data_IF_182453658057
#
_entry.id   IF_182453658057
#
_cell.length_a   1.000
_cell.length_b   1.000
_cell.length_c   1.000
_cell.angle_alpha   90.00
_cell.angle_beta   90.00
_cell.angle_gamma   90.00
#
_symmetry.space_group_name_H-M   'P 1'
#
loop_
_entity.id
_entity.type
_entity.pdbx_description
1 polymer ?
#
# COMPACT_ATOMS: atom_id res chain seq x y z
N UNK A 1 12.91 -9.76 -22.13
CA UNK A 1 12.98 -11.04 -21.41
C UNK A 1 12.98 -10.90 -19.99
N UNK A 2 13.85 -10.21 -19.61
CA UNK A 2 13.99 -9.61 -17.97
C UNK A 2 13.37 -8.72 -17.85
N UNK A 3 12.61 -7.83 -17.80
CA UNK A 3 10.89 -7.43 -17.25
C UNK A 3 10.37 -8.38 -16.93
N UNK A 4 9.91 -9.29 -17.79
CA UNK A 4 8.59 -10.40 -17.99
C UNK A 4 9.44 -11.44 -16.49
N UNK A 5 10.67 -11.79 -16.54
CA UNK A 5 11.47 -12.48 -15.71
C UNK A 5 11.08 -11.59 -14.17
N UNK A 6 11.35 -10.65 -14.34
CA UNK A 6 11.00 -9.55 -12.78
C UNK A 6 9.58 -9.61 -12.10
N UNK A 7 9.05 -9.43 -13.42
CA UNK A 7 7.42 -9.13 -12.86
C UNK A 7 6.92 -10.71 -12.74
N UNK A 8 7.09 -11.79 -12.95
CA UNK A 8 7.01 -13.07 -12.57
C UNK A 8 7.86 -13.28 -11.34
N UNK A 9 8.96 -12.79 -10.92
CA UNK A 9 9.77 -13.01 -9.83
C UNK A 9 8.90 -12.28 -8.60
N UNK A 10 8.50 -10.94 -8.78
CA UNK A 10 7.80 -10.27 -7.79
C UNK A 10 6.10 -10.98 -7.66
N UNK A 11 5.62 -11.40 -8.75
CA UNK A 11 4.11 -12.05 -8.25
C UNK A 11 4.14 -13.64 -7.82
N UNK A 12 5.09 -14.10 -7.55
CA UNK A 12 5.66 -15.29 -7.29
C UNK A 12 6.07 -15.38 -5.98
N UNK A 13 7.16 -14.41 -5.73
CA UNK A 13 6.87 -14.24 -4.12
C UNK A 13 5.97 -13.15 -3.42
N UNK A 14 5.56 -11.95 -4.05
CA UNK A 14 4.28 -11.54 -3.26
C UNK A 14 3.00 -12.61 -3.06
N UNK A 15 2.95 -13.05 -4.33
CA UNK A 15 2.01 -14.53 -4.02
C UNK A 15 2.39 -15.75 -3.08
N UNK A 16 3.40 -16.37 -2.59
CA UNK A 16 3.44 -16.67 -1.65
C UNK A 16 3.94 -16.06 -0.19
N UNK A 17 4.29 -14.59 -0.43
CA UNK A 17 3.95 -13.95 1.10
C UNK A 17 2.67 -14.08 1.51
N UNK A 18 1.78 -13.75 0.60
CA UNK A 18 0.56 -13.50 0.73
C UNK A 18 -0.33 -15.27 1.02
N UNK A 19 0.02 -15.93 1.22
CA UNK A 19 -0.64 -17.27 1.44
C UNK A 19 0.49 -17.55 3.07
N UNK A 20 1.77 -17.50 3.29
CA UNK A 20 2.00 -17.67 4.47
C UNK A 20 1.58 -16.45 5.53
N UNK A 21 1.07 -15.15 5.14
CA UNK A 21 0.76 -14.38 5.92
C UNK A 21 -0.86 -14.38 5.97
N UNK A 22 -1.56 -15.06 4.80
CA UNK A 22 -2.63 -15.23 5.09
C UNK A 22 -3.03 -16.48 6.11
N UNK A 23 -2.03 -17.15 6.09
CA UNK A 23 -2.22 -18.59 7.09
C UNK A 23 -1.68 -18.12 8.56
N UNK A 24 -0.98 -17.02 8.73
CA UNK A 24 -0.55 -16.19 10.12
C UNK A 24 -1.96 -15.69 10.83
N UNK A 25 -2.60 -14.92 9.61
CA UNK A 25 -3.73 -13.85 10.02
C UNK A 25 -5.06 -14.96 10.25
N UNK A 26 -5.26 -16.04 9.99
CA UNK A 26 -6.15 -16.68 10.23
C UNK A 26 -6.02 -17.16 11.91
N UNK A 27 -4.93 -17.28 11.94
CA UNK A 27 -5.33 -16.88 13.83
C UNK A 27 -5.71 -15.94 14.72
N UNK A 28 -5.80 -14.59 13.68
CA UNK A 28 -6.62 -13.75 14.40
C UNK A 28 -7.35 -13.22 14.41
N UNK A 29 -8.40 -12.94 15.29
CA UNK A 29 -9.59 -12.38 15.01
C UNK A 29 -9.57 -10.61 15.17
N UNK A 30 -10.03 -9.87 14.37
CA UNK A 30 -11.35 -10.83 13.20
C UNK A 30 -10.80 -11.18 11.84
N UNK A 31 -11.21 -12.01 11.60
CA UNK A 31 -11.35 -12.70 10.19
C UNK A 31 -10.95 -11.93 9.14
N UNK A 32 -12.36 -10.81 9.38
CA UNK A 32 -12.63 -10.34 7.67
C UNK A 32 -10.87 -9.52 7.43
N UNK A 33 -10.11 -8.95 8.68
CA UNK A 33 -8.70 -8.30 8.53
C UNK A 33 -7.91 -9.05 7.90
N UNK A 34 -8.26 -10.45 8.01
CA UNK A 34 -7.31 -11.21 7.75
C UNK A 34 -6.25 -11.03 6.23
N UNK A 35 -7.16 -11.25 5.01
CA UNK A 35 -7.06 -10.81 3.61
C UNK A 35 -6.29 -9.60 3.77
N UNK A 36 -6.54 -8.22 4.14
CA UNK A 36 -6.16 -6.91 3.73
C UNK A 36 -4.95 -7.01 4.73
N UNK A 37 -4.69 -7.28 6.11
CA UNK A 37 -3.39 -7.09 6.70
C UNK A 37 -2.47 -7.95 6.29
N UNK A 38 -2.80 -9.40 5.28
CA UNK A 38 -1.52 -10.16 5.06
C UNK A 38 -1.18 -9.90 3.06
N UNK A 39 -2.18 -9.09 2.92
CA UNK A 39 -1.93 -9.38 1.48
C UNK A 39 -0.58 -7.61 1.33
N UNK A 40 -1.14 -6.81 2.06
CA UNK A 40 -0.72 -5.34 1.87
C UNK A 40 0.99 -5.85 2.29
N UNK A 41 1.23 -5.90 3.31
CA UNK A 41 2.05 -6.25 4.02
C UNK A 41 3.40 -7.06 2.86
N UNK A 42 2.50 -8.27 2.49
CA UNK A 42 3.46 -9.20 1.65
C UNK A 42 3.77 -8.83 0.47
N UNK A 43 3.06 -7.87 -0.44
CA UNK A 43 3.24 -7.03 -1.86
C UNK A 43 4.66 -6.28 -1.28
N UNK A 44 4.47 -5.06 -0.02
CA UNK A 44 5.19 -4.46 0.37
C UNK A 44 6.69 -5.44 0.40
N UNK A 45 7.08 -6.08 1.46
CA UNK A 45 8.30 -6.71 1.14
C UNK A 45 8.74 -7.47 -0.27
N UNK A 46 7.54 -8.09 -1.12
CA UNK A 46 8.01 -8.59 -2.08
C UNK A 46 8.65 -7.52 -3.08
N UNK A 47 7.66 -7.05 -3.14
CA UNK A 47 8.14 -5.81 -4.18
C UNK A 47 9.55 -4.92 -3.75
N UNK A 48 9.69 -4.10 -2.42
CA UNK A 48 11.07 -3.68 -2.24
C UNK A 48 12.08 -4.48 -2.29
N UNK A 49 12.40 -5.43 -1.61
CA UNK A 49 13.14 -6.90 -1.87
C UNK A 49 13.66 -6.86 -3.60
N UNK A 50 12.48 -7.20 -4.16
CA UNK A 50 12.82 -6.84 -5.93
C UNK A 50 13.13 -5.42 -5.99
N UNK A 51 12.70 -4.95 -6.13
CA UNK A 51 13.17 -3.28 -6.37
C UNK A 51 14.82 -3.45 -5.63
N UNK A 52 14.85 -3.65 -4.43
CA UNK A 52 16.65 -3.32 -3.96
C UNK A 52 17.57 -4.19 -4.66
N UNK A 53 17.03 -5.54 -5.25
CA UNK A 53 18.18 -6.44 -6.10
C UNK A 53 18.25 -5.67 -7.43
N UNK A 54 17.23 -5.07 -8.18
CA UNK A 54 17.18 -4.62 -9.62
C UNK A 54 17.84 -3.56 -9.75
N UNK A 55 17.40 -2.44 -8.53
CA UNK A 55 17.27 -1.30 -9.33
C UNK A 55 18.75 -0.41 -7.87
N UNK A 56 18.69 -1.27 -6.79
CA UNK A 56 19.25 -0.69 -5.83
C UNK A 56 19.19 0.41 -4.70
N UNK A 57 19.51 0.64 -3.97
CA UNK A 57 18.94 1.06 -2.53
C UNK A 57 18.37 2.25 -2.72
N UNK A 58 18.58 3.16 -3.52
CA UNK A 58 18.47 4.62 -4.10
C UNK A 58 16.85 4.73 -4.30
N UNK A 59 16.40 3.92 -5.33
CA UNK A 59 15.14 3.47 -5.63
C UNK A 59 14.25 2.56 -4.93
N UNK A 60 14.94 1.61 -3.73
CA UNK A 60 14.48 0.78 -2.72
C UNK A 60 14.11 2.33 -2.01
N UNK A 61 14.43 2.86 -1.21
CA UNK A 61 14.59 4.04 -0.36
C UNK A 61 13.51 5.21 -1.25
N UNK A 62 13.02 5.21 -2.25
CA UNK A 62 12.18 6.52 -2.64
C UNK A 62 10.68 5.42 -2.61
N UNK A 63 11.02 4.02 -3.40
CA UNK A 63 9.44 3.00 -2.93
C UNK A 63 9.26 3.17 -2.29
N UNK A 64 9.83 2.70 -0.53
CA UNK A 64 9.52 3.00 0.54
C UNK A 64 8.86 4.25 1.40
N UNK A 65 9.43 5.45 0.87
CA UNK A 65 9.07 6.41 1.38
C UNK A 65 7.15 7.00 0.50
N UNK A 66 7.32 6.60 -0.84
CA UNK A 66 6.15 6.23 -1.42
C UNK A 66 5.00 5.77 -0.48
N UNK A 67 5.69 4.43 -0.33
CA UNK A 67 4.62 3.79 0.66
C UNK A 67 4.36 3.91 1.98
N UNK A 68 5.08 4.75 2.96
CA UNK A 68 4.95 5.17 4.34
C UNK A 68 3.69 6.39 3.94
N UNK A 69 4.06 7.38 2.86
CA UNK A 69 3.26 8.21 2.61
C UNK A 69 1.96 8.21 2.16
N UNK A 70 1.72 6.95 1.41
CA UNK A 70 0.52 6.43 1.24
C UNK A 70 -0.07 5.58 2.28
N UNK A 71 0.78 5.42 3.11
CA UNK A 71 0.02 4.61 4.03
C UNK A 71 -0.79 5.50 5.10
N UNK A 72 -0.26 6.19 5.63
CA UNK A 72 -0.60 7.79 6.21
C UNK A 72 -1.47 8.23 5.86
N UNK A 73 -1.65 8.72 4.28
CA UNK A 73 -2.24 9.04 3.44
C UNK A 73 -4.32 8.77 3.91
N UNK A 74 -3.54 7.23 3.34
CA UNK A 74 -4.76 5.97 3.51
C UNK A 74 -5.80 5.78 5.31
N UNK A 75 -4.98 6.35 5.98
CA UNK A 75 -5.44 6.54 7.61
C UNK A 75 -6.56 8.04 7.70
N UNK A 76 -6.07 9.33 6.35
CA UNK A 76 -6.72 10.25 6.69
C UNK A 76 -8.12 9.50 5.98
N UNK A 77 -7.35 9.26 4.38
CA UNK A 77 -9.00 8.83 3.56
C UNK A 77 -10.12 8.31 4.78
N UNK A 78 -9.26 6.90 5.40
CA UNK A 78 -10.40 5.84 6.44
C UNK A 78 -11.55 7.43 7.66
N UNK A 79 -10.64 8.17 8.15
CA UNK A 79 -11.55 8.90 8.61
C UNK A 79 -12.33 10.25 8.22
N UNK A 80 -11.74 10.92 6.87
CA UNK A 80 -12.42 11.39 5.96
C UNK A 80 -14.20 10.90 5.25
N UNK A 81 -13.76 10.10 5.26
CA UNK A 81 -15.09 9.35 3.87
C UNK A 81 -16.02 9.41 5.01
N UNK A 82 -15.68 8.94 6.19
CA UNK A 82 -17.17 8.90 7.34
C UNK A 82 -17.99 9.98 7.02
N UNK A 83 -17.64 11.38 7.32
CA UNK A 83 -18.57 12.30 7.50
C UNK A 83 -18.65 12.73 5.99
N UNK A 84 -18.09 12.58 5.03
CA UNK A 84 -18.27 12.71 4.08
C UNK A 84 -19.57 12.01 2.96
N UNK A 85 -19.44 10.72 3.53
CA UNK A 85 -20.80 9.75 3.12
C UNK A 85 -21.60 10.31 4.12
N UNK A 86 -21.82 10.43 5.44
CA UNK A 86 -23.28 11.80 5.53
C UNK A 86 -23.74 12.58 5.16
N UNK A 87 -22.76 13.77 4.08
CA UNK A 87 -23.20 14.66 3.75
C UNK A 87 -23.32 14.58 2.00
N UNK A 88 -23.23 13.42 1.35
CA UNK A 88 -23.32 13.58 0.35
C UNK A 88 -23.49 12.42 -0.52
N UNK A 89 -23.82 12.54 -1.40
CA UNK A 89 -24.74 11.07 -2.51
C UNK A 89 -22.90 10.05 -2.59
N UNK A 90 -22.52 8.98 -2.32
CA UNK A 90 -21.83 7.69 -2.31
C UNK A 90 -20.78 7.94 -3.18
N UNK A 91 -21.47 8.04 -4.53
CA UNK A 91 -20.25 8.61 -5.57
C UNK A 91 -19.43 9.70 -5.48
N UNK A 92 -20.14 11.09 -4.58
CA UNK A 92 -19.07 12.58 -4.30
C UNK A 92 -18.84 12.38 -3.71
N UNK A 93 -18.91 11.69 -2.33
CA UNK A 93 -17.98 11.30 -1.03
C UNK A 93 -16.67 9.86 -1.67
N UNK A 94 -16.86 9.03 -2.25
CA UNK A 94 -15.95 8.48 -2.98
C UNK A 94 -14.98 9.41 -3.57
N UNK A 95 -14.87 10.07 -4.68
CA UNK A 95 -14.39 10.99 -5.49
C UNK A 95 -13.62 12.27 -4.41
N UNK A 96 -14.13 12.54 -3.85
CA UNK A 96 -13.75 13.80 -2.89
C UNK A 96 -13.09 12.91 -1.44
N UNK A 97 -13.35 12.12 -1.27
CA UNK A 97 -12.48 10.87 -0.45
C UNK A 97 -10.99 10.75 -0.90
N UNK A 98 -11.01 10.07 -1.93
CA UNK A 98 -9.68 9.85 -2.75
C UNK A 98 -9.21 11.18 -3.27
N UNK A 99 -9.81 12.36 -3.41
CA UNK A 99 -9.00 13.39 -3.24
C UNK A 99 -8.67 14.07 -2.15
N UNK A 100 -8.83 13.97 -0.97
CA UNK A 100 -8.32 13.88 0.30
C UNK A 100 -7.06 13.25 0.26
N UNK A 101 -6.92 11.64 0.48
CA UNK A 101 -6.28 10.82 0.13
C UNK A 101 -4.94 11.31 -1.06
N UNK A 102 -5.07 11.54 -2.10
CA UNK A 102 -4.08 12.55 -3.02
C UNK A 102 -3.38 13.67 -2.44
N UNK A 103 -4.31 14.41 -2.02
CA UNK A 103 -3.62 15.81 -1.25
C UNK A 103 -2.86 15.21 0.12
N UNK A 104 -3.29 14.40 1.42
CA UNK A 104 -2.48 13.92 1.90
C UNK A 104 -1.24 13.32 1.87
N UNK A 105 -1.15 12.58 0.91
CA UNK A 105 -0.23 11.82 0.40
C UNK A 105 0.94 12.35 -0.26
N UNK A 106 0.56 13.80 -0.88
CA UNK A 106 1.74 14.73 -1.81
C UNK A 106 2.16 15.29 -0.55
N UNK A 107 1.05 15.98 0.41
CA UNK A 107 2.02 16.44 1.93
C UNK A 107 3.02 15.95 2.57
N UNK A 108 2.89 14.61 2.67
CA UNK A 108 3.74 13.62 3.41
C UNK A 108 4.63 13.36 2.78
N UNK A 109 4.37 12.64 1.11
CA UNK A 109 5.90 12.44 0.24
C UNK A 109 6.51 13.33 0.02
N UNK A 110 6.71 14.63 0.06
CA UNK A 110 7.17 16.05 -0.13
C UNK A 110 8.95 15.74 0.62
N UNK A 111 8.25 16.22 2.12
CA UNK A 111 9.16 15.83 2.56
C UNK A 111 10.23 14.50 3.10
N UNK A 112 9.50 13.53 2.39
CA UNK A 112 10.07 12.26 2.71
C UNK A 112 10.84 11.84 1.79
N UNK A 113 10.71 12.44 0.68
CA UNK A 113 11.43 12.59 -1.15
C UNK A 113 12.71 13.69 -0.99
N UNK A 114 12.94 14.62 -0.14
CA UNK A 114 13.15 16.11 -0.28
C UNK A 114 14.80 15.56 1.08
N UNK A 115 14.17 14.86 1.56
CA UNK A 115 15.49 14.45 2.69
C UNK A 115 16.30 13.09 2.12
#
# INVERSE_FOLDING_TARGET
MHDVVILVIKALAGGTLVVVFALISQGLEPKRFAGLFSAAPAVALAGLTVTLLDKGAHDAHQSSAGMIAGAAAMAVYATAVIPLLRRARPGVAAIAALGVWTAAAAVVAVPLLAG
#
